data_IF_942460046758
#
_entry.id   IF_942460046758
#
_cell.length_a   1.000
_cell.length_b   1.000
_cell.length_c   1.000
_cell.angle_alpha   90.00
_cell.angle_beta   90.00
_cell.angle_gamma   90.00
#
_symmetry.space_group_name_H-M   'P 1'
#
loop_
_entity.id
_entity.type
_entity.pdbx_description
1 polymer ?
#
# COMPACT_ATOMS: atom_id res chain seq x y z
N UNK A 1 1.85 37.28 -17.69
CA UNK A 1 1.68 37.16 -15.63
C UNK A 1 0.53 36.36 -15.87
N UNK A 2 1.18 35.68 -15.02
CA UNK A 2 0.46 34.49 -14.49
C UNK A 2 -0.15 34.37 -13.54
N UNK A 3 -1.50 34.25 -13.48
CA UNK A 3 -2.35 34.34 -12.41
C UNK A 3 -1.86 33.51 -11.45
N UNK A 4 -1.38 33.11 -10.27
CA UNK A 4 -1.27 32.81 -9.02
C UNK A 4 -2.89 32.73 -8.07
N UNK A 5 -3.86 31.90 -8.41
CA UNK A 5 -4.80 32.48 -7.85
C UNK A 5 -4.71 30.89 -6.75
N UNK A 6 -4.15 31.32 -5.87
CA UNK A 6 -4.27 30.38 -4.61
C UNK A 6 -5.51 29.73 -3.81
N UNK A 7 -5.74 29.10 -4.21
CA UNK A 7 -6.80 28.66 -3.66
C UNK A 7 -7.00 27.88 -2.26
N UNK A 8 -8.02 28.74 -1.71
CA UNK A 8 -8.33 28.47 -0.37
C UNK A 8 -8.05 27.27 0.24
N UNK A 9 -7.95 26.92 0.95
CA UNK A 9 -8.13 25.30 1.84
C UNK A 9 -9.43 25.34 1.75
N UNK A 10 -10.16 24.22 1.22
CA UNK A 10 -11.65 24.53 1.83
C UNK A 10 -12.18 24.17 3.00
N UNK A 11 -12.90 24.43 3.59
CA UNK A 11 -13.39 24.90 4.81
C UNK A 11 -14.51 23.65 4.75
N UNK A 12 -14.05 22.79 5.69
CA UNK A 12 -14.39 21.54 6.19
C UNK A 12 -16.11 22.06 6.73
N UNK A 13 -17.66 21.42 6.15
CA UNK A 13 -18.53 21.62 6.53
C UNK A 13 -18.49 21.25 7.84
N UNK A 14 -19.47 22.11 8.65
CA UNK A 14 -19.30 21.77 10.10
C UNK A 14 -19.87 20.91 10.68
N UNK A 15 -20.48 19.71 10.08
CA UNK A 15 -20.72 18.20 10.37
C UNK A 15 -20.27 17.02 9.57
N UNK A 16 -19.61 18.03 8.60
CA UNK A 16 -18.81 16.84 7.57
C UNK A 16 -17.46 16.13 8.03
N UNK A 17 -17.47 14.60 7.77
CA UNK A 17 -16.32 13.78 8.09
C UNK A 17 -15.79 13.74 6.99
N UNK A 18 -14.23 14.03 6.88
CA UNK A 18 -13.08 13.45 5.99
C UNK A 18 -13.03 11.96 5.72
N UNK A 19 -13.65 11.47 4.95
CA UNK A 19 -13.21 9.91 4.60
C UNK A 19 -12.59 9.49 3.48
N UNK A 20 -11.07 8.55 3.70
CA UNK A 20 -10.43 8.86 2.39
C UNK A 20 -10.87 7.01 2.33
N UNK A 21 -11.30 6.47 1.24
CA UNK A 21 -11.16 5.25 0.88
C UNK A 21 -10.55 4.63 -0.30
N UNK A 22 -9.47 3.86 0.02
CA UNK A 22 -8.67 3.14 -0.81
C UNK A 22 -8.71 1.69 -1.02
N UNK A 23 -8.90 1.59 -2.64
CA UNK A 23 -9.31 0.01 -3.35
C UNK A 23 -7.69 -0.61 -3.07
N UNK A 24 -8.46 -2.02 -3.38
CA UNK A 24 -7.32 -2.87 -4.24
C UNK A 24 -7.05 -2.88 -5.04
N UNK A 25 -5.61 -3.65 -5.61
CA UNK A 25 -5.05 -3.20 -7.26
C UNK A 25 -3.09 -3.76 -6.85
N UNK A 26 -3.05 -4.05 -5.94
CA UNK A 26 -1.40 -4.69 -6.00
C UNK A 26 -1.07 -3.38 -6.49
N UNK A 27 0.27 -3.53 -7.14
CA UNK A 27 1.20 -2.06 -7.79
C UNK A 27 0.92 -0.64 -7.85
N UNK A 28 -0.75 -0.97 -8.30
CA UNK A 28 -1.31 0.76 -8.35
C UNK A 28 -1.77 1.39 -7.00
N UNK A 29 -1.45 0.69 -5.55
CA UNK A 29 -1.22 0.97 -4.54
C UNK A 29 -0.26 2.40 -4.14
N UNK A 30 0.78 2.06 -5.16
CA UNK A 30 1.60 3.50 -4.95
C UNK A 30 1.13 4.94 -5.62
N UNK A 31 -0.16 4.60 -6.63
CA UNK A 31 -0.42 5.50 -7.07
C UNK A 31 -1.23 6.26 -5.86
N UNK A 32 -1.70 5.31 -4.89
CA UNK A 32 -2.70 6.27 -3.97
C UNK A 32 -1.71 6.54 -2.95
N UNK A 33 -0.70 6.44 -2.68
CA UNK A 33 0.42 7.17 -2.16
C UNK A 33 0.85 8.58 -2.60
N UNK A 34 0.91 8.61 -3.61
CA UNK A 34 0.90 9.85 -4.45
C UNK A 34 0.09 10.83 -4.41
N UNK A 35 -1.53 10.10 -4.75
CA UNK A 35 -2.81 11.25 -4.47
C UNK A 35 -2.86 11.19 -3.13
N UNK A 36 -2.50 10.46 -2.20
CA UNK A 36 -2.43 10.97 -0.43
C UNK A 36 -1.64 12.23 -0.08
N UNK A 37 -0.29 11.83 -1.10
CA UNK A 37 0.61 13.09 -0.90
C UNK A 37 0.40 14.69 -1.25
N UNK A 38 -0.26 14.69 -2.38
CA UNK A 38 -1.14 15.70 -2.76
C UNK A 38 -2.58 16.04 -2.38
N UNK A 39 -3.21 15.13 -1.57
CA UNK A 39 -4.06 15.40 -0.69
C UNK A 39 -3.37 16.28 0.71
N UNK A 40 -2.51 15.75 1.30
CA UNK A 40 -2.07 16.18 2.21
C UNK A 40 -1.47 17.57 2.31
N UNK A 41 -1.05 17.92 1.16
CA UNK A 41 -0.42 19.13 0.73
C UNK A 41 -1.29 20.41 0.67
N UNK A 42 -2.63 19.93 0.21
CA UNK A 42 -3.82 20.95 0.20
C UNK A 42 -4.38 20.89 1.60
N UNK A 43 -4.29 20.24 2.20
CA UNK A 43 -4.79 20.36 3.71
C UNK A 43 -5.53 19.03 4.05
N UNK A 44 -5.68 18.53 3.50
CA UNK A 44 -7.01 17.31 3.52
C UNK A 44 -5.90 16.19 4.99
N UNK A 45 -7.04 16.64 6.00
CA UNK A 45 -6.54 15.26 6.69
C UNK A 45 -7.44 14.86 7.19
N UNK A 46 -7.55 13.09 6.93
CA UNK A 46 -8.65 12.36 7.31
C UNK A 46 -8.61 11.85 8.69
N UNK A 47 -10.00 12.15 8.70
CA UNK A 47 -10.87 11.36 10.35
C UNK A 47 -10.87 10.08 10.11
N UNK A 48 -11.05 9.56 9.29
CA UNK A 48 -11.66 7.71 8.61
C UNK A 48 -10.91 7.32 7.53
N UNK A 49 -9.93 6.43 7.73
CA UNK A 49 -9.42 5.54 6.40
C UNK A 49 -9.87 4.51 6.21
N UNK A 50 -10.45 3.82 4.99
CA UNK A 50 -10.97 2.62 4.66
C UNK A 50 -10.33 1.71 3.61
N UNK A 51 -9.50 0.83 3.54
CA UNK A 51 -8.99 0.07 2.52
C UNK A 51 -9.47 -1.40 2.19
N UNK A 52 -9.16 -2.07 1.02
CA UNK A 52 -9.03 -3.54 0.89
C UNK A 52 -7.99 -3.88 -0.01
N UNK A 53 -7.38 -4.77 0.71
CA UNK A 53 -6.02 -5.79 0.04
C UNK A 53 -4.94 -4.27 0.23
N UNK A 54 -4.71 -3.82 -0.88
CA UNK A 54 -3.39 -3.13 -0.70
C UNK A 54 -3.49 -2.01 -0.17
N UNK A 55 -4.42 -1.49 -0.24
CA UNK A 55 -5.08 -0.26 -0.22
C UNK A 55 -5.48 -0.58 1.50
N UNK A 56 -5.96 -1.40 2.01
CA UNK A 56 -5.98 -1.29 3.29
C UNK A 56 -4.49 -1.48 4.30
N UNK A 57 -3.25 -1.90 3.17
CA UNK A 57 -2.38 -1.56 4.07
C UNK A 57 -1.90 0.14 3.99
N UNK A 58 -2.24 0.39 2.78
CA UNK A 58 -2.07 2.06 2.77
C UNK A 58 -2.44 2.78 4.12
N UNK A 59 -3.94 2.06 4.38
CA UNK A 59 -5.09 2.86 5.36
C UNK A 59 -4.31 2.58 6.47
N UNK A 60 -3.62 1.30 6.88
CA UNK A 60 -2.77 1.30 8.13
C UNK A 60 -1.77 2.33 8.52
N UNK A 61 -0.85 2.01 7.10
CA UNK A 61 0.13 3.47 7.50
C UNK A 61 -0.04 4.56 7.92
N UNK A 62 -1.03 5.07 7.23
CA UNK A 62 -1.60 6.09 6.97
C UNK A 62 -2.46 6.18 8.86
N UNK A 63 -3.94 5.50 9.00
CA UNK A 63 -4.08 5.39 10.34
C UNK A 63 -3.40 5.60 11.60
N UNK A 64 -2.09 5.23 11.49
CA UNK A 64 -0.78 4.12 12.51
C UNK A 64 -0.05 5.36 12.54
N UNK A 65 -0.21 6.49 11.89
CA UNK A 65 1.26 7.11 11.65
C UNK A 65 0.43 8.99 12.24
N UNK A 66 1.15 9.23 12.90
CA UNK A 66 0.75 11.25 13.62
C UNK A 66 1.28 11.95 11.68
N UNK A 67 0.10 12.93 11.32
CA UNK A 67 0.00 13.51 9.98
C UNK A 67 1.27 13.74 9.55
N UNK A 68 2.09 14.55 9.91
CA UNK A 68 3.58 14.97 9.52
C UNK A 68 4.50 13.85 9.08
N UNK A 69 3.95 12.24 9.79
CA UNK A 69 4.87 11.28 9.07
C UNK A 69 4.27 10.64 8.30
N UNK A 70 2.96 10.77 7.88
CA UNK A 70 1.89 9.92 6.91
C UNK A 70 2.50 9.34 5.17
N UNK A 71 3.17 10.37 5.45
CA UNK A 71 3.55 10.63 3.68
C UNK A 71 5.18 9.82 3.58
N UNK A 72 5.67 10.09 4.54
CA UNK A 72 7.41 9.34 4.24
C UNK A 72 7.18 7.78 4.96
N UNK A 73 6.33 7.50 5.88
CA UNK A 73 5.93 5.71 5.68
C UNK A 73 5.46 5.42 4.63
N UNK A 74 4.29 5.43 3.94
CA UNK A 74 4.20 5.36 2.36
C UNK A 74 5.49 5.03 1.62
N UNK A 75 6.27 6.81 1.29
CA UNK A 75 6.99 6.46 0.99
C UNK A 75 8.02 5.03 1.11
N UNK A 76 8.15 5.24 2.40
CA UNK A 76 9.15 4.12 2.93
C UNK A 76 8.68 2.86 2.67
N UNK A 77 7.38 2.49 2.47
CA UNK A 77 6.72 0.81 2.15
C UNK A 77 6.89 1.15 0.96
N UNK A 78 6.74 1.89 0.00
CA UNK A 78 6.76 1.47 -1.50
C UNK A 78 7.94 1.92 -2.02
N UNK A 79 9.07 2.37 -1.44
CA UNK A 79 10.35 2.16 -1.33
C UNK A 79 10.72 0.46 -1.34
N UNK A 80 10.86 0.13 0.00
CA UNK A 80 11.61 -1.03 0.31
C UNK A 80 10.60 -2.10 -0.66
N UNK A 81 9.32 -2.12 -1.17
CA UNK A 81 8.21 -3.47 -1.68
C UNK A 81 8.72 -2.87 -3.55
N UNK A 82 9.44 -1.83 -3.99
CA UNK A 82 10.15 -1.60 -5.61
C UNK A 82 11.38 -1.79 -4.80
N UNK A 83 12.10 -2.31 -4.39
CA UNK A 83 13.66 -2.64 -4.44
C UNK A 83 13.84 -3.67 -4.97
N UNK A 84 13.29 -4.69 -4.87
CA UNK A 84 12.65 -6.10 -6.04
C UNK A 84 12.53 -5.63 -7.00
N UNK A 85 11.97 -5.08 -7.73
CA UNK A 85 11.66 -4.69 -9.15
C UNK A 85 12.50 -3.97 -10.01
N UNK A 86 13.44 -4.44 -10.71
CA UNK A 86 14.50 -3.69 -11.74
C UNK A 86 13.89 -2.19 -12.35
N UNK A 87 14.11 -1.68 -11.98
CA UNK A 87 13.37 0.09 -12.73
C UNK A 87 13.78 -0.33 -14.67
N UNK A 88 13.00 -0.73 -14.92
CA UNK A 88 13.09 -0.92 -16.53
C UNK A 88 13.13 0.64 -16.97
N UNK A 89 13.95 0.92 -18.06
CA UNK A 89 14.05 2.37 -18.70
C UNK A 89 12.64 1.99 -19.01
N UNK A 90 12.18 3.11 -20.02
CA UNK A 90 10.76 3.24 -20.80
C UNK A 90 11.32 2.93 -21.94
N UNK A 91 10.73 1.52 -22.10
CA UNK A 91 11.29 0.99 -23.72
C UNK A 91 10.36 1.44 -24.53
N UNK A 92 10.70 1.84 -25.72
CA UNK A 92 9.12 2.62 -26.83
C UNK A 92 8.99 1.11 -27.30
N UNK A 93 7.49 1.18 -27.27
CA UNK A 93 6.85 -0.37 -27.75
C UNK A 93 5.91 -1.18 -27.07
N UNK A 94 5.19 -1.03 -27.72
CA UNK A 94 3.54 -2.48 -26.42
C UNK A 94 4.42 -3.75 -26.61
N UNK A 95 5.23 -4.24 -27.74
CA UNK A 95 5.47 -5.85 -27.77
C UNK A 95 6.93 -5.41 -25.94
N UNK A 96 7.92 -4.72 -26.25
CA UNK A 96 8.90 -4.64 -25.24
C UNK A 96 8.56 -4.50 -23.99
N UNK A 97 7.02 -4.13 -23.99
CA UNK A 97 6.64 -3.38 -22.35
C UNK A 97 5.70 -4.75 -22.30
N UNK A 98 5.25 -5.74 -22.89
CA UNK A 98 4.25 -6.99 -22.53
C UNK A 98 5.40 -8.03 -21.78
N UNK A 99 7.17 -8.33 -22.82
CA UNK A 99 7.58 -9.10 -22.37
C UNK A 99 8.19 -8.77 -21.16
N UNK A 100 8.52 -7.34 -20.83
CA UNK A 100 8.85 -6.58 -19.65
C UNK A 100 8.36 -7.23 -18.27
N UNK A 101 6.75 -7.01 -18.32
CA UNK A 101 5.69 -7.37 -17.67
C UNK A 101 5.57 -8.92 -17.56
N UNK A 102 5.27 -9.58 -18.75
CA UNK A 102 5.55 -10.85 -17.94
C UNK A 102 6.89 -11.69 -17.09
N UNK A 103 8.43 -11.05 -17.68
CA UNK A 103 9.06 -11.52 -17.15
C UNK A 103 9.54 -10.95 -15.60
N UNK A 104 8.69 -9.80 -15.45
CA UNK A 104 8.78 -9.08 -13.77
C UNK A 104 8.06 -9.80 -13.11
N UNK A 105 6.57 -10.12 -13.56
CA UNK A 105 5.61 -11.13 -13.12
C UNK A 105 6.28 -12.63 -13.25
N UNK A 106 7.02 -12.81 -14.02
CA UNK A 106 7.28 -14.11 -13.08
C UNK A 106 8.56 -14.38 -12.42
N UNK A 107 9.28 -13.22 -12.28
CA UNK A 107 10.60 -12.81 -11.37
C UNK A 107 9.97 -12.91 -10.23
N UNK A 108 8.64 -11.81 -9.99
CA UNK A 108 8.00 -11.47 -8.45
C UNK A 108 7.33 -12.85 -8.11
N UNK A 109 6.48 -13.54 -9.33
CA UNK A 109 6.07 -14.89 -8.29
C UNK A 109 7.06 -15.96 -8.21
N UNK A 110 8.42 -15.69 -8.69
CA UNK A 110 9.56 -16.93 -8.13
C UNK A 110 10.67 -16.44 -7.08
N UNK A 111 10.67 -15.02 -6.56
CA UNK A 111 11.37 -14.76 -5.95
C UNK A 111 10.68 -14.02 -4.30
N UNK A 112 9.35 -13.58 -4.94
CA UNK A 112 8.51 -12.67 -3.87
C UNK A 112 8.93 -11.41 -3.98
N UNK A 113 8.01 -10.61 -3.04
CA UNK A 113 8.75 -9.42 -3.17
C UNK A 113 9.06 -8.97 -1.59
N UNK A 114 10.23 -8.16 -1.35
CA UNK A 114 10.93 -7.71 -0.37
C UNK A 114 10.08 -7.06 0.62
N UNK A 115 9.90 -7.63 1.78
CA UNK A 115 8.81 -6.76 3.05
C UNK A 115 7.80 -7.33 2.53
N UNK A 116 6.90 -7.98 2.03
CA UNK A 116 5.68 -8.06 1.52
C UNK A 116 5.34 -9.62 1.57
N UNK A 117 5.67 -10.14 0.08
CA UNK A 117 5.49 -11.80 0.48
C UNK A 117 6.96 -12.77 -0.09
N UNK A 118 6.98 -14.27 0.55
CA UNK A 118 7.69 -15.07 -0.33
C UNK A 118 7.47 -16.52 -0.79
N UNK A 119 8.11 -16.50 -1.73
CA UNK A 119 7.61 -17.82 -2.34
C UNK A 119 7.89 -19.15 -0.31
N UNK A 120 6.47 -20.05 -0.61
CA UNK A 120 6.75 -21.08 0.41
C UNK A 120 7.62 -22.26 -0.56
N UNK A 121 8.70 -22.93 0.45
CA UNK A 121 10.00 -23.43 0.38
C UNK A 121 9.62 -24.51 1.44
N UNK A 122 9.70 -25.50 1.31
CA UNK A 122 8.43 -26.33 0.43
C UNK A 122 7.47 -25.86 -0.49
N UNK A 123 6.90 -26.08 -1.82
CA UNK A 123 5.74 -25.47 -1.98
C UNK A 123 4.71 -26.03 -1.96
N UNK A 124 3.44 -25.34 -1.57
CA UNK A 124 1.97 -25.89 -1.11
C UNK A 124 1.59 -26.90 -1.66
N UNK A 125 1.52 -27.81 -2.52
CA UNK A 125 1.28 -29.24 -2.65
C UNK A 125 1.94 -30.17 -1.76
N UNK A 126 3.43 -30.09 -1.47
CA UNK A 126 4.00 -31.04 -0.48
C UNK A 126 4.01 -30.82 0.88
N UNK A 127 3.49 -30.18 1.07
CA UNK A 127 2.60 -29.76 2.46
C UNK A 127 1.33 -30.72 2.40
N UNK A 128 1.14 -31.43 4.42
CA UNK A 128 -0.26 -31.94 4.10
C UNK A 128 -1.31 -30.92 4.52
N UNK A 129 -2.39 -31.82 3.32
CA UNK A 129 -3.22 -31.39 3.19
C UNK A 129 -4.31 -30.58 4.73
N UNK A 130 -4.63 -29.74 4.60
CA UNK A 130 -5.25 -28.84 5.73
C UNK A 130 -4.49 -28.29 6.74
N UNK A 131 -3.45 -28.13 6.64
CA UNK A 131 -2.20 -27.74 7.03
C UNK A 131 -2.04 -26.16 6.54
N UNK A 132 -1.80 -24.93 7.07
CA UNK A 132 -1.79 -23.39 6.67
C UNK A 132 -1.14 -23.15 5.52
N UNK A 133 -0.25 -24.02 5.87
CA UNK A 133 1.29 -23.81 4.43
C UNK A 133 0.62 -24.61 2.81
N UNK A 134 -0.40 -25.62 3.07
CA UNK A 134 -0.77 -25.78 2.12
C UNK A 134 -1.96 -25.02 1.08
N UNK A 135 -2.13 -24.25 1.72
CA UNK A 135 -3.45 -23.21 1.49
C UNK A 135 -2.78 -21.95 0.62
N UNK A 136 -2.01 -22.01 0.94
CA UNK A 136 -1.14 -20.80 0.09
C UNK A 136 0.54 -20.99 -0.81
N UNK A 137 0.58 -20.65 -1.41
CA UNK A 137 1.86 -20.22 -2.41
C UNK A 137 2.82 -19.55 -1.66
N UNK A 138 2.45 -18.46 -1.19
CA UNK A 138 3.25 -17.81 -0.62
C UNK A 138 3.22 -17.39 1.15
N UNK A 139 3.77 -17.28 1.73
CA UNK A 139 4.37 -16.34 3.34
C UNK A 139 4.25 -15.28 2.97
N UNK A 140 3.21 -14.51 4.03
CA UNK A 140 3.13 -13.01 4.37
C UNK A 140 3.78 -12.36 5.34
N UNK A 141 4.27 -13.57 6.02
CA UNK A 141 4.90 -13.14 7.51
C UNK A 141 6.01 -12.04 7.49
N UNK A 142 6.52 -12.11 6.15
CA UNK A 142 7.91 -10.32 5.84
C UNK A 142 6.75 -9.03 5.88
N UNK A 143 5.42 -9.07 5.55
CA UNK A 143 4.63 -8.43 5.52
C UNK A 143 4.01 -7.64 7.09
N UNK A 144 3.85 -9.02 7.68
CA UNK A 144 3.59 -8.39 8.67
C UNK A 144 4.41 -7.37 9.73
N UNK A 145 5.83 -8.27 9.95
CA UNK A 145 7.20 -7.22 10.27
C UNK A 145 7.07 -6.10 9.46
N UNK A 146 6.72 -5.76 7.90
CA UNK A 146 6.75 -4.72 7.67
C UNK A 146 5.88 -3.70 8.48
N UNK A 147 4.49 -3.74 8.22
CA UNK A 147 4.23 -3.02 9.42
C UNK A 147 3.55 -3.09 10.78
N UNK A 148 4.33 -3.94 11.16
CA UNK A 148 4.69 -3.67 12.65
C UNK A 148 5.53 -2.94 12.96
N UNK A 149 6.56 -2.48 12.14
CA UNK A 149 7.53 -1.31 11.91
C UNK A 149 7.29 0.09 11.37
N UNK A 150 6.18 -0.20 10.28
CA UNK A 150 5.79 1.49 10.08
C UNK A 150 4.85 1.66 10.81
N UNK A 151 4.00 0.86 11.37
CA UNK A 151 2.43 1.20 11.70
C UNK A 151 2.76 1.33 13.59
N UNK A 152 1.86 2.74 14.02
CA UNK A 152 1.66 2.68 15.63
C UNK A 152 0.37 2.21 15.80
N UNK A 153 0.38 0.64 15.89
CA UNK A 153 -1.01 -0.07 16.27
C UNK A 153 -1.82 0.77 17.66
N UNK A 154 -0.91 1.08 18.79
CA UNK A 154 -1.64 1.84 19.68
C UNK A 154 -2.61 3.09 19.15
N UNK A 155 -1.97 3.76 18.14
CA UNK A 155 -2.26 5.02 17.61
C UNK A 155 -3.67 4.38 17.30
N UNK A 156 -3.75 3.54 16.53
CA UNK A 156 -4.94 3.03 16.08
C UNK A 156 -5.96 2.48 17.10
N UNK A 157 -5.50 1.75 18.11
CA UNK A 157 -6.44 1.54 19.32
C UNK A 157 -6.86 2.38 19.50
N UNK A 158 -6.67 4.25 19.79
CA UNK A 158 -6.51 5.06 20.09
C UNK A 158 -7.43 5.72 19.33
N UNK A 159 -7.73 5.22 18.62
CA UNK A 159 -9.07 5.92 17.34
C UNK A 159 -8.64 7.38 17.34
N UNK A 160 -7.42 7.85 16.80
CA UNK A 160 -7.11 9.20 16.06
C UNK A 160 -7.13 9.40 15.14
N UNK A 161 -7.42 8.42 14.15
CA UNK A 161 -7.86 8.14 13.06
C UNK A 161 -8.39 7.19 13.00
N UNK A 162 -9.82 7.01 12.21
CA UNK A 162 -10.59 5.53 12.16
C UNK A 162 -10.10 5.03 11.11
N UNK A 163 -9.60 3.19 11.38
CA UNK A 163 -9.34 2.78 10.30
C UNK A 163 -10.73 1.27 9.69
N UNK A 164 -10.83 1.48 9.08
CA UNK A 164 -11.77 -0.11 8.64
C UNK A 164 -11.13 -0.84 7.56
N UNK A 165 -11.31 -2.06 7.61
CA UNK A 165 -10.37 -2.94 6.57
C UNK A 165 -11.67 -3.83 5.95
N UNK A 166 -11.48 -3.96 4.72
CA UNK A 166 -12.24 -5.11 4.12
C UNK A 166 -11.57 -6.20 3.62
N UNK A 167 -11.88 -7.41 4.50
CA UNK A 167 -11.55 -8.76 4.45
C UNK A 167 -12.43 -9.51 4.02
N UNK A 168 -12.45 -10.79 3.40
CA UNK A 168 -12.87 -11.94 3.14
C UNK A 168 -12.84 -13.04 3.62
N UNK A 169 -13.86 -13.69 4.05
CA UNK A 169 -13.74 -15.11 4.89
C UNK A 169 -13.91 -15.91 3.56
#
# INVERSE_FOLDING_TARGET
MMDTSETAPATKPVDAQRVLVLQGGGALGSYQAGAFQALCASGFEPEWVAGISIGAINAAIIAGNAANKRVDRLKEFWNMVSTGVSWSPVTPGERARSLFNETSAALIATFGVPGFFTPRIPPAPLWPPGSPQSQSYYDTAPLRKTLENLVDFDRINDLKTRLSVGAVS
#
